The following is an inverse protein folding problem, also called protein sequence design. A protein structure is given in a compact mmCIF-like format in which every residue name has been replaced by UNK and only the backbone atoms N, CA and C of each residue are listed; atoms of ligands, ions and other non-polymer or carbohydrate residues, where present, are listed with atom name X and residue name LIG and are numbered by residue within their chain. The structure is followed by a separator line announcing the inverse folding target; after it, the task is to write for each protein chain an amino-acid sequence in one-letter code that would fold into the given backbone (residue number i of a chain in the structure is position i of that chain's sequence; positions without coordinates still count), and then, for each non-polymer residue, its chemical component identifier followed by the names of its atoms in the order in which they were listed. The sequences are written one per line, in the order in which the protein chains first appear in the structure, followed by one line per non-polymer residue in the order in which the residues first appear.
data_IF_356200027989
#
_entry.id   IF_356200027989
#
_cell.length_a   1.000
_cell.length_b   1.000
_cell.length_c   1.000
_cell.angle_alpha   90.00
_cell.angle_beta   90.00
_cell.angle_gamma   90.00
#
_symmetry.space_group_name_H-M   'P 1'
#
loop_
_entity.id
_entity.type
_entity.pdbx_description
1 polymer ?
#
# COMPACT_ATOMS: atom_id res chain seq x y z
N UNK A 1 5.70 43.35 34.64
CA UNK A 1 4.37 42.74 34.14
C UNK A 1 4.26 43.23 32.40
N UNK A 2 4.57 44.87 32.25
CA UNK A 2 4.43 45.54 31.10
C UNK A 2 5.20 45.04 29.87
N UNK A 3 6.14 44.61 29.91
CA UNK A 3 7.40 43.94 28.86
C UNK A 3 7.10 42.68 28.43
N UNK A 4 6.02 41.59 29.41
CA UNK A 4 5.93 40.05 28.85
C UNK A 4 5.05 40.80 27.82
N UNK A 5 3.63 41.44 28.15
CA UNK A 5 2.45 41.56 27.51
C UNK A 5 2.73 42.23 26.12
N UNK A 6 3.91 43.33 26.04
CA UNK A 6 4.36 43.76 24.79
C UNK A 6 4.93 42.95 23.84
N UNK A 7 5.75 41.95 24.19
CA UNK A 7 6.03 41.10 24.04
C UNK A 7 5.17 40.00 23.04
N UNK A 8 4.61 39.77 24.04
CA UNK A 8 3.61 38.63 23.38
C UNK A 8 2.75 39.16 22.37
N UNK A 9 1.79 41.14 22.32
CA UNK A 9 1.65 41.68 20.85
C UNK A 9 2.49 41.62 19.83
N UNK A 10 3.73 42.01 19.96
CA UNK A 10 4.99 42.08 19.11
C UNK A 10 4.75 40.69 18.68
N UNK A 11 4.88 39.46 18.71
CA UNK A 11 5.31 37.91 18.68
C UNK A 11 3.77 38.01 17.65
N UNK A 12 2.03 38.09 18.59
CA UNK A 12 0.98 38.01 17.92
C UNK A 12 0.59 38.78 16.08
N UNK A 13 0.95 40.02 16.17
CA UNK A 13 1.24 40.69 15.17
C UNK A 13 2.31 40.43 14.05
N UNK A 14 3.44 39.97 14.53
CA UNK A 14 4.16 39.42 13.44
C UNK A 14 4.06 37.77 12.75
N UNK A 15 3.10 37.36 13.85
CA UNK A 15 2.76 35.66 13.40
C UNK A 15 1.70 35.78 12.32
N UNK A 16 0.89 37.43 12.93
CA UNK A 16 -0.68 37.45 11.69
C UNK A 16 -0.11 38.19 10.70
N UNK A 17 1.42 38.73 10.62
CA UNK A 17 1.73 39.10 8.89
C UNK A 17 2.25 37.99 7.78
N UNK A 18 2.41 36.99 8.85
CA UNK A 18 3.06 35.28 7.93
C UNK A 18 1.71 34.81 7.52
N UNK A 19 0.10 34.75 8.19
CA UNK A 19 -0.94 34.45 7.66
C UNK A 19 -1.42 35.51 6.45
N UNK A 20 -1.98 34.31 5.50
CA UNK A 20 -2.77 34.93 4.31
C UNK A 20 -4.11 35.37 4.62
N UNK A 21 -4.07 36.62 3.53
CA UNK A 21 -5.64 36.94 4.18
C UNK A 21 -7.12 36.10 3.88
N UNK A 22 -7.49 36.39 4.18
CA UNK A 22 -8.94 35.18 4.10
C UNK A 22 -9.19 34.74 2.69
N UNK A 23 -9.16 35.96 2.01
CA UNK A 23 -9.42 35.92 0.44
C UNK A 23 -8.34 35.34 -0.40
N UNK A 24 -7.41 35.06 -0.40
CA UNK A 24 -6.26 34.38 -0.99
C UNK A 24 -6.33 32.94 -0.47
N UNK A 25 -6.77 32.66 0.47
CA UNK A 25 -7.09 31.27 1.35
C UNK A 25 -8.95 30.81 0.16
N UNK A 26 -7.93 29.24 -0.30
CA UNK A 26 -8.28 28.77 -0.99
C UNK A 26 -9.95 27.84 0.06
N UNK A 27 -10.95 28.13 -0.16
CA UNK A 27 -11.94 27.25 0.88
C UNK A 27 -12.19 25.93 0.41
N UNK A 28 -11.29 25.14 -0.36
CA UNK A 28 -11.51 23.52 -0.35
C UNK A 28 -10.39 23.05 -0.03
N UNK A 29 -10.06 21.38 0.63
CA UNK A 29 -8.41 21.15 1.10
C UNK A 29 -8.01 20.68 -0.33
N UNK A 30 -8.33 20.35 -1.18
CA UNK A 30 -7.69 20.27 -2.35
C UNK A 30 -6.85 21.38 -2.81
N UNK A 31 -8.01 22.58 -2.67
CA UNK A 31 -7.31 23.59 -3.40
C UNK A 31 -6.47 24.59 -2.95
N UNK A 32 -6.10 24.60 -1.02
CA UNK A 32 -5.19 24.99 -0.30
C UNK A 32 -3.48 23.72 -0.95
N UNK A 33 -3.89 22.42 -0.97
CA UNK A 33 -2.53 21.77 -1.52
C UNK A 33 -2.38 22.04 -2.71
N UNK A 34 -3.12 22.65 -3.61
CA UNK A 34 -2.82 22.73 -4.84
C UNK A 34 -1.77 24.04 -4.91
N UNK A 35 -2.37 25.04 -4.33
CA UNK A 35 -1.62 26.23 -3.95
C UNK A 35 -0.04 26.36 -3.02
N UNK A 36 -0.25 25.62 -2.28
CA UNK A 36 1.29 25.06 -1.54
C UNK A 36 1.84 24.26 -2.94
N UNK A 37 1.51 22.92 -3.78
CA UNK A 37 2.31 22.57 -4.34
C UNK A 37 2.63 23.36 -5.97
N UNK A 38 1.96 24.33 -6.31
CA UNK A 38 2.42 25.55 -7.08
C UNK A 38 3.31 26.05 -6.81
N UNK A 39 3.96 26.24 -5.83
CA UNK A 39 5.91 26.77 -4.87
C UNK A 39 4.92 28.25 -4.37
N UNK A 40 3.86 28.65 -3.89
CA UNK A 40 3.86 29.47 -3.07
C UNK A 40 4.61 29.60 -1.96
N UNK A 41 4.61 30.26 -1.29
CA UNK A 41 5.87 30.10 0.06
C UNK A 41 4.90 30.17 1.29
N UNK A 42 4.23 28.99 1.10
CA UNK A 42 2.77 28.78 2.08
C UNK A 42 2.75 27.59 2.92
N UNK A 43 2.86 27.69 4.30
CA UNK A 43 2.37 26.36 5.05
C UNK A 43 0.91 26.43 5.72
N UNK A 44 0.56 24.57 4.73
CA UNK A 44 -0.80 24.54 5.37
C UNK A 44 -0.56 23.74 6.78
N UNK A 45 -1.46 23.93 7.59
CA UNK A 45 -1.82 23.49 8.57
C UNK A 45 -3.22 22.78 8.55
N UNK A 46 -3.23 21.41 8.54
CA UNK A 46 -4.45 20.15 8.54
C UNK A 46 -3.82 18.85 9.01
N UNK A 47 -4.74 17.93 9.75
CA UNK A 47 -4.50 17.14 10.03
C UNK A 47 -3.89 15.72 8.87
N UNK A 48 -3.05 15.04 9.44
CA UNK A 48 -2.40 14.32 7.96
C UNK A 48 -3.75 13.41 7.43
N UNK A 49 -4.41 13.00 7.69
CA UNK A 49 -5.26 11.89 6.76
C UNK A 49 -6.40 13.26 5.76
N UNK A 50 -6.47 14.18 6.23
CA UNK A 50 -7.09 15.08 4.92
C UNK A 50 -5.89 15.72 4.11
N UNK A 51 -5.20 15.62 4.69
CA UNK A 51 -3.83 15.92 3.70
C UNK A 51 -3.29 14.77 2.70
N UNK A 52 -3.45 13.39 3.37
CA UNK A 52 -3.12 12.15 2.05
C UNK A 52 -4.52 11.66 1.37
N UNK A 53 -5.72 12.20 1.77
CA UNK A 53 -6.42 11.62 0.52
C UNK A 53 -6.93 12.60 -0.54
N UNK A 54 -6.67 13.81 -0.52
CA UNK A 54 -6.86 14.74 -1.05
C UNK A 54 -5.34 15.32 -1.93
N UNK A 55 -4.15 14.83 -1.59
CA UNK A 55 -3.05 15.16 -2.47
C UNK A 55 -2.87 14.15 -3.63
N UNK A 56 -2.36 15.33 -4.64
CA UNK A 56 -2.18 14.94 -6.07
C UNK A 56 -0.47 14.26 -6.39
N UNK A 57 -0.89 13.17 -7.36
CA UNK A 57 0.07 11.91 -7.55
C UNK A 57 1.81 12.80 -7.92
N UNK A 58 1.97 13.89 -8.11
CA UNK A 58 3.02 14.92 -8.63
C UNK A 58 3.08 15.92 -7.56
N UNK A 59 2.77 16.31 -6.53
CA UNK A 59 3.62 16.75 -5.10
C UNK A 59 4.04 16.27 -4.07
N UNK A 60 5.04 16.53 -3.29
CA UNK A 60 5.59 15.83 -2.53
C UNK A 60 5.74 17.14 -1.37
N UNK A 61 4.90 16.76 -0.58
CA UNK A 61 4.54 17.22 0.82
C UNK A 61 5.53 16.71 2.25
N UNK A 62 6.68 17.67 2.33
CA UNK A 62 7.13 17.35 4.19
C UNK A 62 6.48 17.70 5.03
N UNK A 63 6.25 17.04 5.64
CA UNK A 63 5.43 17.19 6.88
C UNK A 63 6.30 17.13 7.84
N UNK A 64 6.07 18.95 8.79
CA UNK A 64 6.87 18.96 9.92
C UNK A 64 6.19 18.32 11.47
N UNK A 65 7.70 18.12 12.14
CA UNK A 65 7.50 17.20 13.01
C UNK A 65 7.02 18.17 14.26
N UNK A 66 5.10 17.53 14.22
CA UNK A 66 4.78 18.35 15.25
C UNK A 66 4.56 17.93 16.58
N UNK A 67 4.73 18.48 17.60
CA UNK A 67 4.69 17.44 19.15
C UNK A 67 3.19 17.53 19.89
N UNK A 68 2.32 18.27 18.65
CA UNK A 68 1.00 18.05 19.31
C UNK A 68 0.00 16.87 18.28
N UNK A 69 -0.29 16.02 19.16
CA UNK A 69 -0.67 15.10 19.00
C UNK A 69 -3.10 15.73 18.59
N UNK A 70 -3.29 15.44 17.49
CA UNK A 70 -4.62 16.11 17.30
C UNK A 70 -5.67 14.83 17.65
N UNK A 71 -6.28 14.70 18.83
CA UNK A 71 -7.07 13.59 18.78
C UNK A 71 -8.23 13.62 18.67
N UNK A 72 -9.03 12.58 17.36
CA UNK A 72 -10.49 12.62 17.09
C UNK A 72 -11.12 11.77 18.71
N UNK A 73 -12.28 12.72 18.64
CA UNK A 73 -13.46 12.35 19.82
C UNK A 73 -14.59 12.31 19.59
N UNK A 74 -15.32 11.62 19.85
CA UNK A 74 -17.03 11.46 19.90
C UNK A 74 -17.39 12.45 20.88
N UNK A 75 -18.33 13.46 20.12
CA UNK A 75 -19.15 14.43 21.12
C UNK A 75 -20.57 13.81 21.07
N UNK A 76 -20.73 14.04 22.01
CA UNK A 76 -22.12 13.81 22.96
C UNK A 76 -22.89 14.84 22.96
N UNK A 77 -24.22 15.09 23.47
CA UNK A 77 -25.16 16.35 24.21
C UNK A 77 -24.28 15.99 25.56
N UNK A 78 -24.83 16.68 26.17
CA UNK A 78 -24.67 16.96 27.87
C UNK A 78 -25.81 16.17 28.05
N UNK A 79 -24.63 15.22 29.55
CA UNK A 79 -25.81 14.03 30.07
C UNK A 79 -25.58 12.85 29.82
N UNK A 80 -25.95 13.14 28.12
CA UNK A 80 -26.06 11.63 27.43
C UNK A 80 -25.37 10.40 28.24
N UNK A 81 -26.62 9.80 28.44
CA UNK A 81 -25.91 8.51 28.94
C UNK A 81 -25.14 7.61 27.63
N UNK A 82 -25.34 7.43 26.64
CA UNK A 82 -24.43 7.09 25.57
C UNK A 82 -23.26 6.98 26.04
N UNK A 83 -22.57 8.23 26.23
CA UNK A 83 -21.14 8.86 26.56
C UNK A 83 -20.30 7.80 27.24
N UNK A 84 -20.62 7.21 28.69
CA UNK A 84 -19.69 6.01 29.47
C UNK A 84 -19.97 5.05 27.90
N UNK A 85 -21.06 4.60 27.60
CA UNK A 85 -21.35 3.41 27.30
C UNK A 85 -20.38 3.57 25.59
N UNK A 86 -20.30 4.51 25.28
CA UNK A 86 -19.28 4.77 23.96
C UNK A 86 -18.06 4.13 24.09
N UNK A 87 -17.13 5.05 25.81
CA UNK A 87 -16.34 4.91 26.18
C UNK A 87 -15.46 3.29 26.52
N UNK A 88 -16.44 2.92 27.25
CA UNK A 88 -16.53 1.86 27.91
C UNK A 88 -15.60 0.47 26.23
N UNK A 89 -16.56 0.76 25.58
CA UNK A 89 -16.47 -0.27 23.93
C UNK A 89 -15.35 0.37 23.26
N UNK A 90 -14.84 1.76 23.27
CA UNK A 90 -13.86 2.54 22.48
C UNK A 90 -12.25 1.67 23.67
N UNK A 91 -12.57 1.74 24.42
CA UNK A 91 -11.38 1.31 25.16
C UNK A 91 -11.65 -0.16 24.95
N UNK A 92 -12.62 -1.44 25.07
CA UNK A 92 -12.26 -2.61 24.99
C UNK A 92 -11.95 -2.67 23.36
N UNK A 93 -12.19 -1.75 22.61
CA UNK A 93 -11.70 -2.07 21.36
C UNK A 93 -10.34 -1.57 21.06
N UNK A 94 -9.83 -0.99 22.08
CA UNK A 94 -8.41 -0.63 21.86
C UNK A 94 -7.42 -1.76 22.27
N UNK A 95 -8.23 -1.79 23.72
CA UNK A 95 -7.58 -2.97 24.30
C UNK A 95 -7.64 -4.61 23.54
N UNK A 96 -8.71 -4.87 23.01
CA UNK A 96 -8.22 -6.30 22.02
C UNK A 96 -7.56 -5.63 20.63
N UNK A 97 -6.99 -4.40 20.39
CA UNK A 97 -6.35 -4.54 19.41
C UNK A 97 -7.30 -4.04 17.98
N UNK A 98 -7.87 -4.08 17.85
CA UNK A 98 -9.31 -4.26 16.88
C UNK A 98 -8.99 -2.82 16.33
N UNK A 99 -8.39 -1.89 16.99
CA UNK A 99 -7.99 -0.07 16.34
C UNK A 99 -6.64 -0.66 15.53
N UNK A 100 -5.96 -1.28 16.03
CA UNK A 100 -4.54 -1.58 15.15
C UNK A 100 -4.93 -2.27 14.24
N UNK A 101 -5.55 -3.49 14.23
CA UNK A 101 -6.16 -4.21 12.91
C UNK A 101 -7.00 -3.35 11.77
N UNK A 102 -7.53 -2.10 12.24
CA UNK A 102 -8.67 -1.09 11.08
C UNK A 102 -7.49 -0.60 11.01
N UNK A 103 -6.48 -0.12 11.41
CA UNK A 103 -5.43 1.02 10.71
C UNK A 103 -4.64 0.33 9.94
N UNK A 104 -4.54 -1.60 10.25
CA UNK A 104 -3.55 -1.93 9.17
C UNK A 104 -4.01 -2.38 7.89
N UNK A 105 -5.31 -2.53 7.51
CA UNK A 105 -6.01 -2.81 6.84
C UNK A 105 -6.31 -1.56 5.49
N UNK A 106 -6.64 -0.67 6.08
CA UNK A 106 -6.28 0.55 5.29
C UNK A 106 -5.24 1.22 4.44
N UNK A 107 -3.80 0.64 5.32
CA UNK A 107 -2.95 0.50 4.41
C UNK A 107 -1.80 -0.32 4.09
N UNK A 108 -2.84 -1.38 3.27
CA UNK A 108 -1.94 -1.96 2.88
C UNK A 108 -1.19 -1.63 1.66
N UNK A 109 0.28 -1.16 2.12
CA UNK A 109 1.24 -0.71 0.44
C UNK A 109 1.31 -1.65 0.15
N UNK A 110 0.70 -1.54 -1.48
CA UNK A 110 0.93 -2.97 -2.45
C UNK A 110 2.87 -2.72 -2.81
N UNK A 111 3.20 -1.89 -2.50
CA UNK A 111 4.51 -2.27 -2.29
C UNK A 111 5.24 -3.15 -1.54
N UNK A 112 4.36 -3.50 -0.65
CA UNK A 112 5.28 -4.53 0.31
C UNK A 112 4.55 -5.87 -0.24
N UNK A 113 3.64 -5.71 -0.93
CA UNK A 113 3.46 -6.96 -1.57
C UNK A 113 3.92 -7.90 -2.74
N UNK A 114 4.73 -6.76 -3.40
CA UNK A 114 5.41 -7.10 -4.29
C UNK A 114 6.33 -8.29 -4.24
N UNK A 115 7.08 -8.49 -3.16
CA UNK A 115 7.77 -10.11 -3.34
C UNK A 115 7.00 -11.11 -3.26
N UNK A 116 5.60 -11.30 -2.27
CA UNK A 116 5.17 -12.31 -2.66
C UNK A 116 4.54 -12.86 -3.76
N UNK A 117 4.57 -11.29 -5.09
CA UNK A 117 3.55 -11.77 -6.21
C UNK A 117 4.95 -12.68 -6.92
N UNK A 118 6.65 -11.86 -7.03
CA UNK A 118 7.71 -12.20 -7.41
C UNK A 118 7.99 -13.75 -7.05
N UNK A 119 7.61 -14.49 -5.97
CA UNK A 119 7.85 -15.68 -5.61
C UNK A 119 6.92 -16.65 -6.41
N UNK A 120 5.93 -16.08 -6.27
CA UNK A 120 4.60 -16.85 -7.32
C UNK A 120 4.68 -16.93 -8.70
N UNK A 121 5.02 -15.70 -8.92
CA UNK A 121 5.50 -15.61 -10.74
C UNK A 121 6.60 -16.48 -11.04
N UNK A 122 7.88 -16.54 -10.05
CA UNK A 122 8.81 -17.26 -10.64
C UNK A 122 8.36 -19.18 -10.69
N UNK A 123 8.11 -19.82 -9.33
CA UNK A 123 7.38 -21.04 -8.71
C UNK A 123 6.19 -21.55 -10.51
N UNK A 124 5.18 -20.34 -11.02
CA UNK A 124 4.75 -20.90 -12.17
C UNK A 124 5.80 -21.10 -12.81
N UNK A 125 6.35 -20.09 -13.12
CA UNK A 125 7.72 -20.08 -14.57
C UNK A 125 8.94 -21.87 -14.15
N UNK A 126 9.06 -21.70 -13.07
CA UNK A 126 9.38 -22.74 -12.63
C UNK A 126 8.60 -24.41 -13.35
N UNK A 127 7.73 -24.20 -12.50
CA UNK A 127 6.96 -24.96 -13.00
C UNK A 127 6.77 -25.76 -14.27
N UNK A 128 6.29 -24.69 -15.23
CA UNK A 128 6.06 -24.93 -16.55
C UNK A 128 6.98 -25.30 -17.52
N UNK A 129 8.48 -24.93 -16.64
CA UNK A 129 9.66 -25.22 -17.65
C UNK A 129 9.85 -26.50 -17.49
N UNK A 130 9.55 -27.33 -16.31
CA UNK A 130 9.43 -28.57 -15.56
C UNK A 130 8.87 -29.58 -16.37
N UNK A 131 7.46 -29.15 -16.79
CA UNK A 131 6.84 -30.33 -17.55
C UNK A 131 6.74 -29.50 -19.09
N UNK A 132 7.93 -28.79 -19.63
CA UNK A 132 8.17 -28.77 -20.76
C UNK A 132 9.18 -29.67 -20.63
N UNK A 133 10.48 -29.35 -20.22
CA UNK A 133 11.35 -30.80 -20.48
C UNK A 133 10.99 -32.13 -20.01
N UNK A 134 10.01 -32.46 -18.77
CA UNK A 134 9.17 -33.80 -18.95
C UNK A 134 8.66 -34.24 -20.37
N UNK A 135 8.00 -33.40 -20.96
CA UNK A 135 7.43 -33.69 -22.09
C UNK A 135 8.22 -33.97 -23.45
N UNK A 136 9.66 -32.80 -23.59
CA UNK A 136 10.85 -33.13 -24.22
C UNK A 136 11.34 -34.81 -24.29
N UNK A 137 11.37 -35.16 -22.99
CA UNK A 137 12.19 -36.32 -22.61
C UNK A 137 11.27 -37.15 -22.54
N UNK A 138 9.77 -37.31 -22.53
CA UNK A 138 9.39 -38.55 -22.99
C UNK A 138 8.79 -38.32 -24.21
N UNK A 139 8.50 -37.36 -24.83
CA UNK A 139 9.03 -37.24 -26.39
C UNK A 139 9.92 -38.06 -27.48
N UNK A 140 11.33 -37.74 -26.76
CA UNK A 140 12.60 -38.23 -27.46
C UNK A 140 12.17 -39.56 -27.11
N UNK A 141 11.84 -40.23 -25.39
CA UNK A 141 12.14 -42.16 -24.88
C UNK A 141 11.53 -42.42 -26.27
N UNK A 142 9.68 -41.96 -26.30
CA UNK A 142 9.32 -42.67 -26.77
C UNK A 142 9.36 -43.33 -28.07
N UNK A 143 10.23 -42.07 -28.79
CA UNK A 143 11.06 -42.11 -30.16
C UNK A 143 11.76 -43.44 -30.41
N UNK A 144 12.59 -43.21 -29.28
CA UNK A 144 13.80 -43.92 -29.37
C UNK A 144 13.21 -45.47 -28.83
N UNK A 145 12.15 -45.87 -28.00
CA UNK A 145 11.67 -47.00 -28.11
C UNK A 145 11.21 -47.29 -29.27
N UNK A 146 9.71 -46.49 -29.87
CA UNK A 146 9.76 -47.10 -31.52
C UNK A 146 10.76 -47.62 -32.75
N UNK A 147 11.95 -46.50 -32.61
CA UNK A 147 13.01 -47.17 -33.27
C UNK A 147 13.45 -48.42 -33.33
N UNK A 148 13.98 -48.85 -31.92
CA UNK A 148 14.42 -49.82 -31.56
C UNK A 148 13.27 -50.84 -31.55
N UNK A 149 11.65 -50.88 -31.87
CA UNK A 149 11.39 -51.81 -32.29
C UNK A 149 11.18 -52.31 -33.46
N UNK A 150 10.88 -51.22 -34.29
CA UNK A 150 11.43 -51.51 -35.98
C UNK A 150 12.39 -52.30 -36.09
N UNK A 151 13.45 -51.93 -35.56
CA UNK A 151 15.01 -52.74 -35.53
C UNK A 151 15.15 -54.12 -34.92
N UNK A 152 13.89 -54.38 -34.44
CA UNK A 152 13.90 -55.85 -33.70
C UNK A 152 12.86 -57.06 -35.26
N UNK A 153 11.70 -55.87 -35.18
CA UNK A 153 11.04 -56.49 -36.00
C UNK A 153 11.83 -57.21 -37.40
N UNK A 154 12.60 -55.95 -38.37
CA UNK A 154 13.84 -56.12 -39.24
C UNK A 154 14.56 -57.49 -39.26
N UNK A 155 15.05 -57.87 -38.18
CA UNK A 155 15.88 -58.94 -37.75
C UNK A 155 15.18 -60.21 -37.68
N UNK A 156 14.01 -60.29 -37.44
CA UNK A 156 12.97 -61.74 -37.53
C UNK A 156 11.93 -61.91 -39.00
N UNK A 157 12.54 -61.35 -39.71
CA UNK A 157 12.01 -61.55 -41.43
C UNK A 157 13.18 -62.24 -41.82
N UNK A 158 14.33 -61.67 -41.71
CA UNK A 158 15.48 -62.52 -42.27
C UNK A 158 16.20 -64.02 -42.12
N UNK A 159 14.98 -64.58 -41.06
CA UNK A 159 15.07 -66.00 -41.18
C UNK A 159 13.81 -66.47 -41.30
N UNK A 160 13.30 -65.97 -42.34
CA UNK A 160 12.11 -66.83 -43.01
C UNK A 160 12.15 -67.79 -43.93
N UNK A 161 13.20 -68.02 -45.15
CA UNK A 161 13.31 -68.17 -46.26
C UNK A 161 14.14 -69.59 -46.10
N UNK A 162 14.39 -70.39 -44.88
CA UNK A 162 15.62 -71.26 -44.97
C UNK A 162 14.86 -73.10 -44.82
N UNK A 163 13.54 -72.89 -44.41
CA UNK A 163 13.00 -74.35 -43.96
C UNK A 163 12.19 -74.57 -45.09
N UNK A 164 12.63 -75.22 -46.08
CA UNK A 164 11.55 -76.27 -47.21
C UNK A 164 12.43 -77.12 -47.35
#
# INVERSE_FOLDING_TARGET
MNNLYNEKNYLSRKLKSFVLDYNELKSTVGGAIDQVCSGEKVIFLMDDWGVRTSMPSNCELVAFDQEHLVNMAFTFMKNSPYSSLFNYYLQKFRDYGILHVLRTRESVNLITSIPIFLILLFGILLSLLILICEKIHFHIYSMYTIRHHEFSKSKTNYWKPLIR
#
